data_IF_999615630081
#
_entry.id   IF_999615630081
#
_cell.length_a   1.000
_cell.length_b   1.000
_cell.length_c   1.000
_cell.angle_alpha   90.00
_cell.angle_beta   90.00
_cell.angle_gamma   90.00
#
_symmetry.space_group_name_H-M   'P 1'
#
loop_
_entity.id
_entity.type
_entity.pdbx_description
1 polymer ?
#
# COMPACT_ATOMS: atom_id res chain seq x y z
N UNK A 1 -9.69 19.08 -15.03
CA UNK A 1 -8.29 18.33 -16.87
C UNK A 1 -7.67 18.19 -15.27
N UNK A 2 -7.51 16.42 -15.54
CA UNK A 2 -7.00 15.63 -14.38
C UNK A 2 -5.02 15.92 -14.61
N UNK A 3 -4.76 16.65 -14.82
CA UNK A 3 -3.45 17.01 -15.06
C UNK A 3 -2.55 15.83 -15.58
N UNK A 4 -1.35 15.73 -14.75
CA UNK A 4 -0.62 14.49 -15.13
C UNK A 4 -0.92 13.32 -14.12
N UNK A 5 -1.62 13.13 -13.35
CA UNK A 5 -2.62 11.76 -12.85
C UNK A 5 -2.66 10.60 -13.60
N UNK A 6 -3.19 10.90 -14.87
CA UNK A 6 -3.29 9.42 -15.88
C UNK A 6 -2.26 8.97 -16.10
N UNK A 7 -0.97 9.58 -16.43
CA UNK A 7 0.30 9.56 -16.39
C UNK A 7 1.12 8.62 -15.73
N UNK A 8 0.72 9.03 -14.50
CA UNK A 8 1.47 8.66 -13.11
C UNK A 8 0.47 7.53 -12.37
N UNK A 9 -0.45 7.47 -12.66
CA UNK A 9 -1.36 6.14 -12.61
C UNK A 9 -1.00 4.75 -13.72
N UNK A 10 -0.72 5.22 -14.96
CA UNK A 10 -0.26 4.32 -15.92
C UNK A 10 0.99 4.05 -15.71
N UNK A 11 2.02 5.00 -14.95
CA UNK A 11 3.24 4.34 -14.70
C UNK A 11 3.56 3.91 -13.51
N UNK A 12 2.58 3.45 -12.66
CA UNK A 12 2.45 2.79 -10.95
C UNK A 12 1.71 1.78 -11.56
N UNK A 13 1.14 1.85 -12.51
CA UNK A 13 0.42 0.26 -13.17
C UNK A 13 1.69 -0.93 -13.65
N UNK A 14 2.39 -0.19 -14.23
CA UNK A 14 3.67 -0.88 -15.14
C UNK A 14 4.44 -1.22 -14.19
N UNK A 15 4.87 -0.30 -12.84
CA UNK A 15 5.74 -1.04 -11.94
C UNK A 15 5.46 -1.52 -10.61
N UNK A 16 3.75 -1.44 -10.87
CA UNK A 16 3.01 -1.91 -9.41
C UNK A 16 3.64 -1.51 -8.59
N UNK A 17 3.71 0.11 -8.75
CA UNK A 17 4.10 0.85 -7.36
C UNK A 17 2.54 1.80 -6.53
N UNK A 18 2.32 1.01 -5.89
CA UNK A 18 0.65 1.53 -5.33
C UNK A 18 0.92 3.12 -5.06
N UNK A 19 -0.02 3.52 -4.76
CA UNK A 19 -0.36 5.19 -5.10
C UNK A 19 -0.98 5.56 -3.88
N UNK A 20 -0.49 5.99 -2.50
CA UNK A 20 -1.39 6.45 -1.63
C UNK A 20 -2.15 7.44 -1.55
N UNK A 21 -3.09 7.39 -2.00
CA UNK A 21 -4.04 8.94 -2.29
C UNK A 21 -4.92 9.90 -1.00
N UNK A 22 -4.33 10.92 -0.15
CA UNK A 22 -4.81 11.21 1.10
C UNK A 22 -5.83 12.32 0.16
N UNK A 23 -6.91 12.20 1.13
CA UNK A 23 -8.47 12.47 0.73
C UNK A 23 -8.89 13.07 2.36
N UNK A 24 -8.90 14.27 2.69
CA UNK A 24 -9.97 14.61 3.58
C UNK A 24 -10.65 15.94 2.69
N UNK A 25 -12.22 15.88 3.24
CA UNK A 25 -12.67 14.81 3.95
C UNK A 25 -13.24 13.69 3.24
N UNK A 26 -13.74 12.91 3.52
CA UNK A 26 -13.54 11.00 2.78
C UNK A 26 -14.74 10.90 2.26
N UNK A 27 -15.55 12.45 1.38
CA UNK A 27 -16.52 12.29 0.62
C UNK A 27 -16.67 13.13 -0.69
N UNK A 28 -17.13 13.47 -0.75
CA UNK A 28 -17.65 14.46 -2.35
C UNK A 28 -16.60 14.36 -3.20
N UNK A 29 -16.75 15.31 -4.01
CA UNK A 29 -15.38 15.04 -5.16
C UNK A 29 -14.57 14.39 -5.54
N UNK A 30 -13.55 14.79 -4.37
CA UNK A 30 -12.69 14.43 -4.47
C UNK A 30 -12.59 12.42 -4.44
N UNK A 31 -13.59 11.75 -3.58
CA UNK A 31 -13.77 10.72 -3.55
C UNK A 31 -14.27 9.96 -4.35
N UNK A 32 -15.31 10.27 -5.55
CA UNK A 32 -16.18 10.76 -6.34
C UNK A 32 -14.50 10.46 -7.80
N UNK A 33 -13.43 11.22 -7.50
CA UNK A 33 -12.51 11.18 -8.63
C UNK A 33 -11.77 9.58 -8.38
N UNK A 34 -11.29 9.44 -7.14
CA UNK A 34 -10.92 8.27 -6.61
C UNK A 34 -11.41 7.32 -7.12
N UNK A 35 -12.65 7.08 -7.33
CA UNK A 35 -13.69 6.08 -7.61
C UNK A 35 -13.66 5.86 -9.42
N UNK A 36 -13.63 7.02 -10.28
CA UNK A 36 -13.45 7.57 -11.94
C UNK A 36 -11.89 7.43 -12.04
N UNK A 37 -11.03 7.55 -11.45
CA UNK A 37 -9.55 7.06 -11.35
C UNK A 37 -9.34 5.13 -11.49
N UNK A 38 -9.86 4.80 -10.20
CA UNK A 38 -9.79 3.13 -9.86
C UNK A 38 -10.74 2.35 -10.65
N UNK A 39 -12.07 2.78 -11.69
CA UNK A 39 -12.32 2.62 -12.19
C UNK A 39 -11.64 2.67 -14.11
N UNK A 40 -11.18 3.39 -14.03
CA UNK A 40 -10.29 4.01 -15.59
C UNK A 40 -9.16 3.21 -15.52
N UNK A 41 -8.68 3.42 -14.48
CA UNK A 41 -7.43 2.39 -14.57
C UNK A 41 -7.31 1.10 -13.63
N UNK A 42 -7.34 -0.21 -13.77
CA UNK A 42 -8.48 -1.34 -12.89
C UNK A 42 -6.60 -2.35 -12.55
N UNK A 43 -5.49 -1.50 -13.26
CA UNK A 43 -4.32 -1.86 -12.80
C UNK A 43 -3.30 -1.33 -12.23
N UNK A 44 -3.84 0.12 -12.13
CA UNK A 44 -3.26 0.74 -10.80
C UNK A 44 -3.33 0.55 -9.69
N UNK A 45 -2.83 0.02 -8.66
CA UNK A 45 -3.16 0.09 -7.00
C UNK A 45 -3.17 1.37 -6.20
N UNK A 46 -4.49 1.89 -5.46
CA UNK A 46 -4.36 2.54 -5.13
C UNK A 46 -4.79 2.39 -4.01
N UNK A 47 -4.04 3.56 -2.79
CA UNK A 47 -4.56 3.16 -0.99
C UNK A 47 -5.13 4.71 -1.16
N UNK A 48 -6.14 4.20 0.52
CA UNK A 48 -6.48 5.61 0.29
C UNK A 48 -6.32 5.22 1.97
N UNK A 49 -5.58 6.76 1.71
CA UNK A 49 -4.71 6.98 2.80
C UNK A 49 -6.12 7.20 4.50
N UNK A 50 -5.70 6.53 5.50
CA UNK A 50 -6.45 6.64 6.71
C UNK A 50 -8.05 6.68 6.25
N UNK A 51 -8.24 5.60 6.02
CA UNK A 51 -9.54 5.70 5.25
C UNK A 51 -10.60 5.10 6.00
N UNK A 52 -10.26 5.19 7.43
CA UNK A 52 -11.51 4.74 8.72
C UNK A 52 -11.78 6.22 9.40
N UNK A 53 -10.88 7.41 8.90
CA UNK A 53 -10.56 8.84 9.78
C UNK A 53 -12.22 9.16 9.65
N UNK A 54 -12.66 10.18 10.30
CA UNK A 54 -14.07 10.51 9.83
C UNK A 54 -15.01 9.58 9.00
N UNK A 55 -14.93 8.30 8.34
CA UNK A 55 -15.53 7.15 7.63
C UNK A 55 -15.94 6.14 8.51
N UNK A 56 -16.93 5.84 7.55
CA UNK A 56 -17.98 4.46 8.22
C UNK A 56 -17.15 3.04 7.64
N UNK A 57 -17.41 2.08 8.39
CA UNK A 57 -17.35 1.19 7.96
C UNK A 57 -17.86 0.61 6.30
N UNK A 58 -19.07 0.89 6.56
CA UNK A 58 -20.19 0.59 5.23
C UNK A 58 -19.72 1.88 4.04
N UNK A 59 -19.15 2.58 3.64
CA UNK A 59 -18.73 3.41 3.32
C UNK A 59 -17.57 2.68 2.36
N UNK A 60 -16.10 2.08 3.64
CA UNK A 60 -15.21 1.66 2.87
C UNK A 60 -15.41 0.38 2.40
N UNK A 61 -16.57 -0.61 2.98
CA UNK A 61 -17.29 -2.03 2.46
C UNK A 61 -17.35 -1.82 1.08
N UNK A 62 -18.38 -0.58 0.81
CA UNK A 62 -18.86 -0.29 -0.49
C UNK A 62 -17.93 0.30 -1.67
N UNK A 63 -16.68 1.37 -1.27
CA UNK A 63 -15.14 1.35 -2.33
C UNK A 63 -14.55 0.24 -2.64
N UNK A 64 -14.64 -0.81 -1.49
CA UNK A 64 -13.73 -2.08 -1.76
C UNK A 64 -14.61 -3.06 -2.67
N UNK A 65 -15.72 -3.05 -2.14
CA UNK A 65 -16.71 -4.10 -3.10
C UNK A 65 -16.80 -3.44 -4.65
N UNK A 66 -17.09 -2.39 -4.88
CA UNK A 66 -16.85 -1.74 -6.07
C UNK A 66 -15.40 -1.80 -6.89
N UNK A 67 -14.43 -1.67 -6.11
CA UNK A 67 -12.89 -1.37 -6.95
C UNK A 67 -12.19 -2.41 -6.08
N UNK A 68 -11.66 -3.29 -7.16
CA UNK A 68 -10.75 -4.24 -6.75
C UNK A 68 -9.16 -4.02 -6.70
N UNK A 69 -8.97 -2.85 -6.87
CA UNK A 69 -7.47 -2.40 -7.13
C UNK A 69 -7.47 -1.36 -5.96
N UNK A 70 -8.52 -1.10 -5.25
CA UNK A 70 -8.58 0.07 -3.93
C UNK A 70 -8.15 -1.03 -2.78
N UNK A 71 -7.37 -0.25 -2.19
CA UNK A 71 -6.86 -0.96 -0.88
C UNK A 71 -7.34 0.33 0.46
N UNK A 72 -7.13 0.24 1.85
CA UNK A 72 -7.50 1.14 2.59
C UNK A 72 -6.72 0.39 3.98
N UNK A 73 -5.85 1.63 3.52
CA UNK A 73 -4.75 2.38 5.03
C UNK A 73 -5.71 2.73 5.81
N UNK A 74 -5.58 2.11 7.20
CA UNK A 74 -6.43 1.79 8.84
C UNK A 74 -5.53 2.37 9.58
N UNK A 75 -5.91 3.73 9.75
CA UNK A 75 -5.31 4.54 11.27
C UNK A 75 -5.64 4.11 12.13
N UNK A 76 -5.69 3.05 13.05
CA UNK A 76 -6.05 2.63 14.70
C UNK A 76 -6.20 3.69 15.19
N UNK A 77 -5.36 4.38 15.53
CA UNK A 77 -5.34 5.33 16.63
C UNK A 77 -6.21 6.36 16.71
N UNK A 78 -6.71 6.79 15.37
CA UNK A 78 -7.73 8.07 15.10
C UNK A 78 -9.16 6.95 15.64
N UNK A 79 -9.19 5.87 15.47
CA UNK A 79 -10.57 5.84 15.84
C UNK A 79 -10.68 4.61 17.30
N UNK A 80 -9.54 4.53 18.15
CA UNK A 80 -9.35 3.95 19.41
C UNK A 80 -8.90 5.51 20.13
N UNK A 81 -8.68 6.28 20.13
CA UNK A 81 -8.28 7.71 20.79
C UNK A 81 -8.73 8.77 20.33
N UNK A 82 -9.11 9.12 19.45
CA UNK A 82 -9.73 10.64 18.99
C UNK A 82 -10.77 10.95 19.04
N UNK A 83 -11.70 11.61 20.10
CA UNK A 83 -12.89 11.82 20.66
C UNK A 83 -13.80 12.06 19.44
N UNK A 84 -12.94 12.68 18.09
CA UNK A 84 -13.87 12.71 16.73
C UNK A 84 -14.37 11.69 15.76
N UNK A 85 -13.77 10.17 16.68
CA UNK A 85 -14.40 8.90 15.96
C UNK A 85 -15.75 8.82 16.24
N UNK A 86 -16.43 8.36 15.81
CA UNK A 86 -17.84 8.08 15.72
C UNK A 86 -17.70 6.68 15.95
N UNK A 87 -16.87 5.64 15.65
CA UNK A 87 -17.08 4.46 15.51
C UNK A 87 -15.61 4.08 16.24
N UNK A 88 -15.87 2.57 16.78
CA UNK A 88 -14.76 1.73 17.42
C UNK A 88 -14.08 1.00 16.79
N UNK A 89 -12.97 0.18 17.29
CA UNK A 89 -11.80 -0.84 16.38
C UNK A 89 -12.98 -2.02 16.18
N UNK A 90 -13.51 -2.53 16.53
CA UNK A 90 -14.49 -3.46 16.73
C UNK A 90 -15.33 -3.67 15.26
N UNK A 91 -16.23 -2.15 15.23
CA UNK A 91 -16.69 -2.10 14.34
C UNK A 91 -16.22 -2.33 12.47
N UNK A 92 -15.41 -2.00 12.88
CA UNK A 92 -14.26 -2.37 11.43
C UNK A 92 -13.74 -4.03 11.39
N UNK A 93 -13.77 -4.51 12.25
CA UNK A 93 -13.38 -6.17 12.37
C UNK A 93 -13.76 -6.80 11.48
N UNK A 94 -15.34 -6.70 10.95
CA UNK A 94 -16.02 -7.40 10.31
C UNK A 94 -15.55 -6.93 8.83
N UNK A 95 -15.21 -5.45 8.37
CA UNK A 95 -15.20 -5.78 7.15
C UNK A 95 -13.53 -5.99 6.73
N UNK A 96 -12.82 -5.82 7.56
CA UNK A 96 -11.44 -6.11 7.54
C UNK A 96 -11.18 -7.46 7.10
N UNK A 97 -12.15 -8.98 7.80
CA UNK A 97 -12.51 -10.22 7.90
C UNK A 97 -13.28 -10.30 6.15
N UNK A 98 -13.78 -9.38 6.05
CA UNK A 98 -14.44 -9.72 4.60
C UNK A 98 -13.46 -9.27 3.30
N UNK A 99 -12.38 -8.26 3.44
CA UNK A 99 -11.36 -7.97 2.68
C UNK A 99 -9.67 -7.89 3.08
N UNK A 100 -9.28 -9.28 3.72
CA UNK A 100 -8.51 -9.74 4.55
C UNK A 100 -7.34 -8.89 3.39
N UNK A 101 -6.94 -9.23 2.53
CA UNK A 101 -5.91 -8.69 1.48
C UNK A 101 -5.74 -7.23 1.15
N UNK A 102 -7.25 -6.62 1.42
CA UNK A 102 -7.01 -5.06 1.38
C UNK A 102 -6.73 -3.79 2.32
N UNK A 103 -6.35 -4.44 3.43
CA UNK A 103 -6.41 -3.69 4.41
C UNK A 103 -4.72 -3.02 4.93
N UNK A 104 -4.48 -2.19 5.03
CA UNK A 104 -2.96 -1.52 5.43
C UNK A 104 -2.95 -1.35 6.83
N UNK A 105 -2.31 -1.34 6.97
CA UNK A 105 -2.24 -0.63 9.27
C UNK A 105 -0.95 0.31 9.17
N UNK A 106 -1.35 1.66 9.82
CA UNK A 106 -0.81 2.59 9.84
C UNK A 106 -0.77 3.58 10.85
N UNK A 107 0.24 3.99 11.36
CA UNK A 107 0.08 4.97 12.91
C UNK A 107 -0.18 6.65 12.02
N UNK A 108 -0.40 7.07 10.75
CA UNK A 108 -0.31 8.50 10.35
C UNK A 108 0.36 9.30 11.39
N UNK A 109 1.61 8.80 11.36
CA UNK A 109 2.31 9.66 12.60
C UNK A 109 1.77 9.99 13.98
N UNK A 110 0.84 9.38 14.25
CA UNK A 110 -0.22 10.16 15.26
C UNK A 110 -0.99 11.23 14.77
N UNK A 111 -1.64 11.71 13.81
CA UNK A 111 -2.10 12.89 13.69
C UNK A 111 -3.42 13.32 14.24
N UNK A 112 -3.18 14.35 15.09
CA UNK A 112 -4.56 14.10 16.08
C UNK A 112 -4.27 13.59 17.61
N UNK A 113 -3.68 12.68 17.71
CA UNK A 113 -3.59 11.99 19.01
C UNK A 113 -2.20 13.09 19.82
N UNK A 114 -2.57 12.91 21.13
CA UNK A 114 -1.74 12.69 22.02
C UNK A 114 -0.23 12.53 21.93
N UNK A 115 0.09 11.40 21.37
CA UNK A 115 1.34 11.22 21.02
C UNK A 115 1.26 9.84 19.72
N UNK A 116 2.49 9.85 19.41
CA UNK A 116 2.49 8.65 18.70
C UNK A 116 2.21 7.46 19.14
N UNK A 117 3.08 6.55 20.43
CA UNK A 117 2.52 5.93 20.55
C UNK A 117 0.86 5.27 21.17
N UNK A 118 0.29 6.30 21.19
CA UNK A 118 -1.22 5.96 21.46
C UNK A 118 -1.35 5.09 20.00
N UNK A 119 -1.03 5.85 18.85
CA UNK A 119 -1.45 5.19 17.43
C UNK A 119 -0.71 3.72 17.27
N UNK A 120 0.74 3.68 17.96
CA UNK A 120 0.88 2.27 17.96
C UNK A 120 0.30 1.26 18.86
N UNK A 121 -0.32 1.95 20.20
CA UNK A 121 -0.90 0.97 21.07
C UNK A 121 -2.23 0.14 20.35
N UNK A 122 -2.88 1.58 19.59
CA UNK A 122 -4.04 1.28 18.96
C UNK A 122 -4.04 0.25 17.76
N UNK A 123 -2.64 -0.23 17.20
CA UNK A 123 -2.49 -0.80 16.29
C UNK A 123 -2.58 -2.36 16.84
N UNK A 124 -1.85 -2.65 17.89
CA UNK A 124 -2.03 -3.57 19.10
C UNK A 124 -3.20 -4.20 19.39
N UNK A 125 -4.01 -3.19 19.48
CA UNK A 125 -5.58 -3.42 20.14
C UNK A 125 -6.48 -3.74 18.96
N UNK A 126 -6.21 -3.09 17.43
CA UNK A 126 -6.65 -3.86 16.47
C UNK A 126 -6.21 -5.01 16.17
N UNK A 127 -5.18 -5.46 16.42
CA UNK A 127 -4.49 -6.65 15.84
C UNK A 127 -5.17 -7.58 16.85
N UNK A 128 -5.39 -7.73 18.40
CA UNK A 128 -5.98 -8.29 19.39
C UNK A 128 -7.68 -8.77 18.92
N UNK A 129 -7.89 -7.44 18.95
CA UNK A 129 -9.67 -7.87 18.62
C UNK A 129 -9.82 -8.78 17.62
N UNK A 130 -8.93 -9.31 16.29
CA UNK A 130 -9.40 -10.24 15.43
C UNK A 130 -9.46 -11.39 15.49
N UNK A 131 -9.18 -11.38 17.02
CA UNK A 131 -8.66 -13.35 17.65
C UNK A 131 -8.53 -14.37 16.29
N UNK A 132 -7.68 -13.68 15.37
CA UNK A 132 -7.40 -14.44 14.11
C UNK A 132 -5.66 -14.28 14.11
N UNK A 133 -5.04 -15.01 14.77
CA UNK A 133 -2.97 -14.83 14.35
C UNK A 133 -3.21 -14.68 12.71
N UNK A 134 -3.83 -15.54 11.56
CA UNK A 134 -3.51 -15.40 10.82
C UNK A 134 -4.24 -14.30 9.75
N UNK A 135 -4.92 -13.43 10.42
CA UNK A 135 -5.52 -12.32 9.88
C UNK A 135 -4.50 -10.95 10.72
N UNK A 136 -4.32 -11.36 11.84
CA UNK A 136 -3.29 -10.37 12.60
C UNK A 136 -2.21 -9.92 11.76
N UNK A 137 -1.50 -11.11 11.49
CA UNK A 137 0.28 -11.38 10.99
C UNK A 137 -0.26 -10.83 9.43
N UNK A 138 -1.12 -11.11 8.60
CA UNK A 138 -1.19 -10.28 7.38
C UNK A 138 -1.55 -8.98 7.53
N UNK A 139 -2.74 -8.40 8.23
CA UNK A 139 -2.96 -6.54 8.74
C UNK A 139 -1.67 -6.29 9.01
N UNK A 140 -0.97 -6.78 10.01
CA UNK A 140 0.13 -6.15 10.56
C UNK A 140 1.19 -5.83 9.52
N UNK A 141 1.79 -6.82 9.01
CA UNK A 141 2.76 -6.41 8.06
C UNK A 141 2.48 -7.49 6.44
N UNK A 142 1.38 -8.43 6.46
CA UNK A 142 1.87 -9.03 5.12
C UNK A 142 1.47 -8.56 4.07
N UNK A 143 0.43 -7.61 3.96
CA UNK A 143 -0.32 -7.45 2.76
C UNK A 143 0.90 -6.35 2.22
N UNK A 144 1.01 -5.37 3.16
CA UNK A 144 2.33 -4.35 2.16
C UNK A 144 3.46 -4.72 1.77
N UNK A 145 3.90 -6.18 2.79
CA UNK A 145 5.30 -6.75 2.57
C UNK A 145 4.94 -7.26 0.82
N UNK A 146 3.72 -8.06 0.82
CA UNK A 146 3.48 -8.43 -0.64
C UNK A 146 3.27 -7.59 -1.76
N UNK A 147 2.75 -6.42 -1.20
CA UNK A 147 2.77 -5.14 -2.55
C UNK A 147 4.19 -4.88 -2.77
N UNK A 148 5.03 -4.70 -1.80
CA UNK A 148 6.78 -4.21 -2.22
C UNK A 148 7.20 -5.40 -3.09
N UNK A 149 7.32 -7.04 -2.82
CA UNK A 149 7.60 -8.11 -3.24
C UNK A 149 7.27 -8.40 -4.81
N UNK A 150 5.56 -7.81 -4.84
CA UNK A 150 5.29 -7.79 -6.49
C UNK A 150 5.52 -7.09 -7.42
N UNK A 151 6.62 -6.07 -6.75
CA UNK A 151 7.14 -4.83 -7.88
C UNK A 151 7.97 -5.72 -8.73
N UNK A 152 7.78 -5.72 -9.86
CA UNK A 152 8.26 -6.18 -11.31
C UNK A 152 10.21 -5.68 -10.78
N UNK A 153 10.79 -6.28 -11.61
CA UNK A 153 12.33 -5.49 -11.92
C UNK A 153 12.32 -4.45 -12.90
N UNK A 154 12.88 -3.61 -12.64
CA UNK A 154 12.80 -2.23 -13.54
C UNK A 154 13.44 -2.47 -14.56
N UNK A 155 13.09 -1.74 -15.70
CA UNK A 155 13.53 -1.57 -16.80
C UNK A 155 15.75 -0.72 -16.99
N UNK A 156 15.56 -0.12 -15.90
CA UNK A 156 17.19 0.22 -15.52
C UNK A 156 17.44 -0.93 -14.59
N UNK A 157 16.72 -1.91 -14.00
CA UNK A 157 17.68 -3.03 -13.14
C UNK A 157 17.77 -3.99 -14.34
N UNK A 158 17.07 -4.47 -14.82
CA UNK A 158 17.15 -5.43 -16.15
C UNK A 158 18.09 -5.21 -17.39
N UNK A 159 18.48 -3.25 -17.08
CA UNK A 159 19.81 -3.24 -18.15
C UNK A 159 20.81 -3.54 -17.61
N UNK A 160 20.79 -3.54 -16.23
CA UNK A 160 22.28 -3.66 -15.26
C UNK A 160 22.34 -5.51 -15.15
N UNK A 161 21.35 -6.26 -15.29
CA UNK A 161 21.56 -7.55 -14.86
C UNK A 161 21.61 -8.19 -16.14
N UNK A 162 21.77 -7.57 -17.08
CA UNK A 162 22.08 -8.01 -18.66
C UNK A 162 23.47 -7.86 -19.08
N UNK A 163 23.82 -6.48 -18.01
CA UNK A 163 25.54 -6.18 -18.43
C UNK A 163 26.29 -7.49 -18.05
N UNK A 164 25.52 -7.34 -16.34
CA UNK A 164 25.90 -8.56 -15.39
C UNK A 164 26.22 -10.22 -15.91
N UNK A 165 25.34 -10.68 -16.85
CA UNK A 165 25.05 -11.40 -17.70
C UNK A 165 26.65 -11.39 -18.59
N UNK A 166 26.51 -10.43 -19.66
CA UNK A 166 27.86 -10.42 -20.58
C UNK A 166 29.16 -10.56 -20.43
N UNK A 167 29.22 -9.63 -18.82
CA UNK A 167 30.38 -9.56 -17.96
C UNK A 167 30.71 -11.03 -16.88
N UNK A 168 29.99 -11.90 -17.26
CA UNK A 168 29.94 -13.42 -16.38
C UNK A 168 29.60 -14.57 -17.18
N UNK A 169 28.68 -14.13 -18.20
CA UNK A 169 28.52 -15.41 -18.94
C UNK A 169 27.09 -16.18 -18.32
N UNK A 170 27.26 -16.07 -17.11
CA UNK A 170 26.11 -16.19 -16.32
C UNK A 170 24.56 -15.99 -16.26
N UNK A 171 23.52 -16.62 -16.55
CA UNK A 171 22.36 -16.28 -17.10
C UNK A 171 21.38 -16.35 -15.89
N UNK A 172 19.96 -15.33 -15.80
CA UNK A 172 19.35 -14.95 -14.93
C UNK A 172 17.50 -15.33 -14.98
N UNK A 173 17.04 -16.20 -14.87
CA UNK A 173 15.62 -15.86 -14.94
C UNK A 173 14.79 -14.28 -14.77
N UNK A 174 15.16 -13.48 -16.19
CA UNK A 174 14.86 -12.10 -15.95
C UNK A 174 13.71 -11.97 -15.77
N UNK A 175 12.50 -12.85 -16.12
CA UNK A 175 10.78 -12.98 -16.74
C UNK A 175 10.20 -12.56 -15.47
N UNK A 176 10.80 -13.31 -14.43
CA UNK A 176 9.89 -13.42 -13.10
C UNK A 176 11.17 -13.12 -12.06
N UNK A 177 11.44 -12.19 -12.48
CA UNK A 177 12.45 -11.36 -11.32
C UNK A 177 12.16 -10.36 -10.87
N UNK A 178 11.54 -10.63 -9.45
CA UNK A 178 11.80 -9.02 -8.72
C UNK A 178 12.25 -8.00 -8.38
N UNK A 179 11.33 -6.43 -8.23
CA UNK A 179 12.82 -5.94 -7.87
C UNK A 179 13.31 -5.81 -6.69
N UNK A 180 13.51 -6.35 -5.83
CA UNK A 180 13.51 -6.65 -4.70
C UNK A 180 14.89 -7.84 -4.91
N UNK A 181 14.83 -8.84 -5.55
CA UNK A 181 15.48 -10.03 -5.81
C UNK A 181 16.42 -9.80 -6.63
N UNK A 182 16.17 -8.86 -7.74
CA UNK A 182 16.81 -8.11 -8.92
C UNK A 182 18.28 -7.10 -7.96
N UNK A 183 17.92 -6.34 -6.91
CA UNK A 183 18.56 -5.42 -6.36
C UNK A 183 19.82 -6.52 -5.70
N UNK A 184 19.50 -7.29 -4.57
CA UNK A 184 20.30 -8.32 -4.19
C UNK A 184 21.40 -8.84 -5.48
N UNK A 185 21.14 -9.14 -5.97
CA UNK A 185 21.98 -9.85 -7.11
C UNK A 185 22.64 -8.88 -7.45
N UNK A 186 22.31 -7.63 -7.82
CA UNK A 186 23.45 -6.86 -8.14
C UNK A 186 24.16 -6.39 -7.56
N UNK A 187 23.70 -6.04 -6.42
CA UNK A 187 24.09 -5.94 -4.70
C UNK A 187 26.02 -6.71 -4.72
N UNK A 188 25.43 -7.90 -4.45
CA UNK A 188 26.08 -9.28 -4.63
C UNK A 188 26.88 -9.36 -5.35
N UNK A 189 26.57 -8.82 -6.18
CA UNK A 189 27.70 -8.71 -8.11
C UNK A 189 28.76 -7.53 -8.08
N UNK A 190 28.28 -6.72 -6.36
CA UNK A 190 29.55 -6.02 -6.48
C UNK A 190 29.08 -4.41 -7.53
N UNK A 191 27.93 -4.36 -7.88
CA UNK A 191 27.25 -3.42 -9.02
C UNK A 191 26.91 -2.60 -7.99
N UNK A 192 26.88 -1.17 -8.28
CA UNK A 192 25.78 -0.25 -7.43
C UNK A 192 24.57 -0.21 -8.14
N UNK A 193 23.75 0.47 -7.14
CA UNK A 193 22.03 -0.02 -7.50
C UNK A 193 21.65 0.93 -8.69
N UNK A 194 21.40 0.78 -9.34
CA UNK A 194 20.87 2.25 -10.73
C UNK A 194 20.63 2.83 -10.07
N UNK A 195 21.18 4.16 -9.90
CA UNK A 195 20.86 5.81 -9.30
C UNK A 195 21.59 6.29 -8.68
N UNK A 196 22.45 5.19 -7.66
CA UNK A 196 22.84 4.95 -6.54
C UNK A 196 24.75 5.47 -7.30
N UNK A 197 24.79 6.42 -8.36
CA UNK A 197 26.23 6.60 -8.41
C UNK A 197 26.44 7.99 -7.63
N UNK A 198 27.45 8.35 -7.26
CA UNK A 198 27.58 9.43 -6.40
C UNK A 198 26.85 10.55 -6.79
N UNK A 199 26.06 11.60 -6.41
CA UNK A 199 25.79 13.06 -6.14
C UNK A 199 26.87 13.29 -5.40
#
# INVERSE_FOLDING_TARGET
MDGILPDLYALCAEYKAPILMHIDPPQGIPMLKLEEAAKKYPDTIFIFGHANAYNSPENIRSLLSEHPNVYADFFAGFTAFNPSSAYKLEDFVPIIKEFPDRFLLSTDSGYGLTSEENAIQAMYMLLDAFDDPVLAKKIASGNIERLIRDQPITSTQLAAVRQLENRTGKKYDTVNLSKEDASKLLLEAGQPLPGTEDE
#
